data_IF_887189430441
#
_entry.id   IF_887189430441
#
_cell.length_a   1.000
_cell.length_b   1.000
_cell.length_c   1.000
_cell.angle_alpha   90.00
_cell.angle_beta   90.00
_cell.angle_gamma   90.00
#
_symmetry.space_group_name_H-M   'P 1'
#
loop_
_entity.id
_entity.type
_entity.pdbx_description
1 polymer ?
#
# COMPACT_ATOMS: atom_id res chain seq x y z
N UNK A 1 -5.24 -24.86 5.61
CA UNK A 1 -4.72 -25.58 6.55
C UNK A 1 -2.95 -25.93 6.15
N UNK A 2 -1.81 -25.59 6.57
CA UNK A 2 -0.56 -25.64 5.99
C UNK A 2 -0.17 -27.28 6.58
N UNK A 3 0.92 -27.88 6.47
CA UNK A 3 1.03 -28.98 6.84
C UNK A 3 1.44 -29.35 8.37
N UNK A 4 1.24 -28.40 8.92
CA UNK A 4 1.08 -28.71 10.15
C UNK A 4 0.50 -28.15 11.05
N UNK A 5 -0.87 -28.41 10.46
CA UNK A 5 -2.39 -27.87 10.59
C UNK A 5 -2.56 -26.81 11.39
N UNK A 6 -1.74 -25.45 10.84
CA UNK A 6 -1.99 -24.35 11.54
C UNK A 6 -3.02 -23.09 10.12
N UNK A 7 -3.32 -22.38 10.66
CA UNK A 7 -4.01 -21.55 9.61
C UNK A 7 -2.53 -20.95 8.77
N UNK A 8 -2.94 -20.68 7.65
CA UNK A 8 -1.62 -20.57 6.43
C UNK A 8 -1.92 -18.89 6.54
N UNK A 9 -0.29 -18.43 6.66
CA UNK A 9 -0.17 -17.22 6.73
C UNK A 9 -0.22 -16.11 5.46
N UNK A 10 0.38 -15.43 5.43
CA UNK A 10 0.61 -14.28 4.12
C UNK A 10 1.43 -15.08 3.40
N UNK A 11 1.11 -15.00 2.26
CA UNK A 11 2.28 -15.63 1.22
C UNK A 11 3.08 -14.38 0.82
N UNK A 12 2.64 -13.32 0.75
CA UNK A 12 3.33 -11.80 0.35
C UNK A 12 3.33 -11.09 1.46
N UNK A 13 4.71 -10.31 1.76
CA UNK A 13 3.95 -9.19 2.66
C UNK A 13 3.41 -8.57 2.50
N UNK A 14 2.86 -7.22 4.05
CA UNK A 14 1.59 -6.67 3.88
C UNK A 14 1.78 -5.57 3.43
N UNK A 15 1.05 -5.46 2.11
CA UNK A 15 0.82 -4.00 1.48
C UNK A 15 0.81 -2.74 2.15
N UNK A 16 0.31 -2.73 3.61
CA UNK A 16 0.25 -1.59 4.11
C UNK A 16 2.02 -2.07 5.32
N UNK A 17 2.97 -2.85 5.37
CA UNK A 17 3.45 -2.23 6.25
C UNK A 17 4.27 -1.42 6.32
N UNK A 18 4.92 -0.97 7.35
CA UNK A 18 5.35 0.48 7.90
C UNK A 18 6.69 1.14 7.01
N UNK A 19 6.97 0.04 6.52
CA UNK A 19 8.46 0.32 5.17
C UNK A 19 7.73 0.52 4.02
N UNK A 20 6.74 -0.42 3.45
CA UNK A 20 6.22 -0.16 2.18
C UNK A 20 4.94 1.82 2.05
N UNK A 21 4.43 1.61 3.17
CA UNK A 21 3.55 3.17 4.00
C UNK A 21 4.65 4.49 3.26
N UNK A 22 5.62 4.32 4.26
CA UNK A 22 6.92 5.03 3.88
C UNK A 22 7.34 5.18 2.50
N UNK A 23 7.63 3.87 1.86
CA UNK A 23 8.39 4.24 0.95
C UNK A 23 7.60 5.16 -0.71
N UNK A 24 6.02 4.96 -0.53
CA UNK A 24 4.89 5.57 -0.86
C UNK A 24 5.54 7.52 -1.30
N UNK A 25 6.18 7.99 -0.42
CA UNK A 25 6.28 9.04 -0.23
C UNK A 25 7.68 9.86 -0.17
N UNK A 26 7.93 10.66 -1.31
CA UNK A 26 9.20 11.27 -1.25
C UNK A 26 9.14 13.18 -0.58
N UNK A 27 9.56 13.38 0.30
CA UNK A 27 9.98 14.97 0.54
C UNK A 27 10.91 15.76 -0.43
N UNK A 28 10.30 16.51 -0.65
CA UNK A 28 11.25 17.09 -1.77
C UNK A 28 12.95 17.68 -0.87
N UNK A 29 13.73 17.50 -1.51
CA UNK A 29 15.45 18.19 -0.77
C UNK A 29 15.00 19.85 -0.15
N UNK A 30 14.39 20.49 -1.05
CA UNK A 30 14.34 21.80 -0.32
C UNK A 30 12.80 22.41 0.63
N UNK A 31 12.64 20.99 0.48
CA UNK A 31 11.67 21.32 1.85
C UNK A 31 12.41 22.11 2.96
N UNK A 32 11.48 22.81 4.00
CA UNK A 32 12.16 23.69 4.64
C UNK A 32 11.41 23.32 5.74
N UNK A 33 10.49 22.79 6.31
CA UNK A 33 9.62 22.32 6.78
C UNK A 33 9.86 20.64 7.94
N UNK A 34 9.50 20.19 8.55
CA UNK A 34 9.54 18.87 9.23
C UNK A 34 8.54 17.94 9.54
N UNK A 35 7.63 18.04 8.48
CA UNK A 35 6.28 17.12 8.04
C UNK A 35 6.77 15.93 7.26
N UNK A 36 6.58 14.88 8.05
CA UNK A 36 7.03 13.56 7.65
C UNK A 36 4.92 12.74 7.72
N UNK A 37 5.06 11.96 6.22
CA UNK A 37 4.13 11.63 5.78
C UNK A 37 4.42 10.08 5.62
N UNK A 38 2.94 9.43 5.17
CA UNK A 38 3.20 7.60 4.75
C UNK A 38 2.04 8.16 4.44
N UNK A 39 1.51 6.64 3.20
CA UNK A 39 0.58 6.38 2.68
C UNK A 39 0.29 5.23 2.62
N UNK A 40 -1.45 4.73 3.12
CA UNK A 40 -1.85 3.14 3.51
C UNK A 40 -2.44 3.54 2.08
N UNK A 41 -2.71 1.85 1.42
CA UNK A 41 -3.71 1.83 0.73
C UNK A 41 -4.87 0.59 1.02
N UNK A 42 -5.99 2.01 0.97
CA UNK A 42 -7.37 1.25 1.51
C UNK A 42 -8.15 0.77 -0.10
N UNK A 43 -8.40 0.71 -1.19
CA UNK A 43 -8.74 -0.15 -2.09
C UNK A 43 -8.21 0.13 -3.26
N UNK A 44 -7.39 -1.04 -3.55
CA UNK A 44 -6.66 -0.98 -4.95
C UNK A 44 -7.41 -0.82 -6.27
N UNK A 45 -8.84 -1.33 -5.97
CA UNK A 45 -9.68 -1.28 -7.22
C UNK A 45 -9.73 0.02 -7.82
N UNK A 46 -9.57 1.13 -6.77
CA UNK A 46 -9.79 2.79 -7.02
C UNK A 46 -8.00 3.12 -7.22
N UNK A 47 -6.82 2.55 -7.07
CA UNK A 47 -6.05 2.98 -7.42
C UNK A 47 -5.36 3.47 -9.23
N UNK A 48 -4.97 4.61 -9.12
CA UNK A 48 -4.42 4.91 -10.48
C UNK A 48 -2.63 4.67 -10.75
N UNK A 49 -2.91 4.45 -12.31
CA UNK A 49 -1.07 4.52 -12.18
C UNK A 49 -0.48 5.36 -11.86
N UNK A 50 -0.84 6.93 -11.53
CA UNK A 50 -0.29 8.25 -11.13
C UNK A 50 0.35 8.10 -10.12
N UNK A 51 1.13 9.13 -10.53
CA UNK A 51 2.12 9.41 -9.44
C UNK A 51 1.59 11.11 -9.05
N UNK A 52 1.23 11.77 -7.41
CA UNK A 52 0.76 12.71 -7.54
C UNK A 52 1.58 13.57 -6.69
N UNK A 53 1.29 14.85 -6.68
CA UNK A 53 2.21 15.56 -6.00
C UNK A 53 1.29 16.07 -5.06
N UNK A 54 1.87 17.05 -3.53
CA UNK A 54 1.10 17.04 -3.17
C UNK A 54 1.86 18.98 -2.31
N UNK A 55 1.52 19.63 -2.01
CA UNK A 55 1.88 20.85 -1.62
C UNK A 55 1.49 22.01 -0.77
N UNK A 56 2.09 22.08 0.14
CA UNK A 56 1.66 22.84 1.39
C UNK A 56 2.00 24.49 0.77
N UNK A 57 0.31 25.25 1.31
CA UNK A 57 0.59 26.40 1.35
C UNK A 57 0.11 27.75 3.16
N UNK A 58 1.04 27.94 3.28
CA UNK A 58 0.89 28.10 4.82
C UNK A 58 0.21 29.65 4.57
N UNK A 59 0.10 30.27 3.67
CA UNK A 59 -1.55 31.40 3.37
C UNK A 59 -2.74 30.73 3.87
N UNK A 60 -2.76 29.97 3.50
CA UNK A 60 -4.32 29.63 3.46
C UNK A 60 -4.43 28.19 4.61
N UNK A 61 -3.17 27.38 4.76
CA UNK A 61 -2.86 26.30 5.98
C UNK A 61 -3.84 25.11 5.31
N UNK A 62 -3.10 24.83 4.02
CA UNK A 62 -3.84 23.64 3.23
C UNK A 62 -2.62 23.10 2.73
N UNK A 63 -3.23 21.96 2.02
CA UNK A 63 -2.16 20.74 1.44
C UNK A 63 -3.53 21.20 0.05
N UNK A 64 -2.70 21.05 -1.18
CA UNK A 64 -3.19 20.51 -2.43
C UNK A 64 -2.42 19.78 -3.09
N UNK A 65 -3.30 18.55 -3.04
CA UNK A 65 -2.71 17.43 -4.47
C UNK A 65 -2.74 17.72 -5.50
N UNK A 66 -1.80 17.50 -6.74
CA UNK A 66 -1.96 17.60 -7.89
C UNK A 66 -1.85 16.18 -8.47
N UNK A 67 -2.70 15.75 -9.80
CA UNK A 67 -2.86 14.84 -10.26
C UNK A 67 -0.98 14.95 -11.03
N UNK A 68 -1.14 14.24 -12.03
CA UNK A 68 0.16 13.67 -12.84
C UNK A 68 0.63 15.11 -13.79
N UNK A 69 -0.69 15.23 -14.39
CA UNK A 69 -1.13 16.38 -15.41
C UNK A 69 -0.95 17.75 -14.86
N UNK A 70 -0.94 18.18 -13.15
CA UNK A 70 -0.71 19.29 -13.02
C UNK A 70 -1.69 19.77 -12.51
N UNK A 71 -3.13 19.34 -12.85
CA UNK A 71 -4.80 18.94 -12.43
C UNK A 71 -5.07 19.44 -10.76
N UNK A 72 -5.72 19.87 -9.97
CA UNK A 72 -5.60 19.97 -8.30
C UNK A 72 -6.73 18.73 -8.47
N UNK A 73 -6.56 17.83 -7.28
CA UNK A 73 -7.13 16.48 -7.60
C UNK A 73 -8.01 16.78 -6.42
N UNK A 74 -6.99 17.14 -4.93
CA UNK A 74 -8.13 17.79 -4.27
C UNK A 74 -7.28 18.88 -2.77
N UNK A 75 -7.98 19.40 -2.30
CA UNK A 75 -7.43 20.94 -1.23
C UNK A 75 -8.53 20.40 -0.23
N UNK A 76 -7.56 20.40 1.46
CA UNK A 76 -7.82 20.56 2.42
C UNK A 76 -6.72 20.92 3.44
N UNK A 77 -7.40 20.79 4.57
CA UNK A 77 -6.80 21.56 5.69
C UNK A 77 -5.63 20.81 6.48
N UNK A 78 -4.36 21.29 6.89
CA UNK A 78 -3.75 20.54 7.39
C UNK A 78 -4.22 19.97 8.82
N UNK A 79 -4.15 18.81 8.48
CA UNK A 79 -4.82 17.60 9.90
C UNK A 79 -3.68 17.95 10.56
N UNK A 80 -2.59 18.19 10.62
CA UNK A 80 -1.95 17.86 11.93
C UNK A 80 -1.07 16.85 12.10
N UNK A 81 -0.01 16.48 12.90
CA UNK A 81 0.41 15.57 13.23
C UNK A 81 -0.34 14.15 14.07
N UNK A 82 -1.00 13.14 13.34
CA UNK A 82 -1.63 11.78 14.17
C UNK A 82 -3.12 11.94 13.17
N UNK A 83 -2.95 13.35 12.28
CA UNK A 83 -3.85 13.54 11.01
C UNK A 83 -3.91 12.58 9.98
N UNK A 84 -5.01 12.30 9.43
CA UNK A 84 -5.24 11.45 8.15
C UNK A 84 -5.76 12.17 6.66
N UNK A 85 -5.63 12.19 5.68
CA UNK A 85 -6.80 12.40 4.46
C UNK A 85 -7.14 11.40 3.33
N UNK A 86 -8.12 10.87 3.72
CA UNK A 86 -8.79 10.17 2.21
C UNK A 86 -8.77 10.43 1.14
N UNK A 87 -8.61 10.09 -0.10
CA UNK A 87 -8.44 10.16 -1.19
C UNK A 87 -9.28 9.75 -1.83
N UNK A 88 -10.08 9.95 -3.00
CA UNK A 88 -11.09 9.17 -3.75
C UNK A 88 -10.33 8.07 -4.20
N UNK A 89 -9.06 8.33 -4.42
CA UNK A 89 -8.04 7.51 -5.38
C UNK A 89 -8.01 6.18 -4.70
N UNK A 90 -8.26 5.66 -3.55
CA UNK A 90 -8.02 4.27 -3.27
C UNK A 90 -6.66 4.50 -1.93
N UNK A 91 -6.25 5.40 -1.47
CA UNK A 91 -5.09 5.38 -0.71
C UNK A 91 -5.42 7.00 0.20
N UNK A 92 -4.87 6.94 1.68
CA UNK A 92 -4.87 7.97 2.60
C UNK A 92 -3.49 7.98 2.90
N UNK A 93 -3.40 9.71 3.26
CA UNK A 93 -2.57 10.37 3.53
C UNK A 93 -2.44 10.69 4.83
N UNK A 94 -1.16 9.83 5.42
CA UNK A 94 -1.26 10.06 7.08
C UNK A 94 0.04 10.80 7.22
N UNK A 95 -0.34 11.83 8.17
CA UNK A 95 0.28 12.91 8.99
C UNK A 95 0.93 12.18 10.33
N UNK A 96 2.06 11.72 10.06
CA UNK A 96 3.02 10.86 11.06
C UNK A 96 3.28 12.12 12.05
N UNK A 97 4.13 13.33 11.87
CA UNK A 97 5.07 13.89 12.69
C UNK A 97 5.42 15.28 12.21
N UNK A 98 5.95 16.08 12.75
CA UNK A 98 6.28 17.57 12.30
C UNK A 98 5.37 18.30 11.78
N UNK A 99 6.16 19.44 11.32
CA UNK A 99 5.29 20.29 10.83
C UNK A 99 5.53 20.94 9.26
N UNK A 100 4.58 21.35 8.58
CA UNK A 100 5.20 21.73 7.21
C UNK A 100 5.63 23.07 7.16
N UNK A 101 6.05 23.81 6.44
CA UNK A 101 6.38 25.04 5.95
C UNK A 101 6.16 25.57 4.37
N UNK A 102 5.61 26.27 4.53
CA UNK A 102 5.29 27.25 2.50
C UNK A 102 6.29 26.31 1.60
N UNK A 103 5.28 26.33 1.10
CA UNK A 103 5.61 25.62 -0.32
C UNK A 103 6.49 24.21 -0.36
N UNK A 104 6.26 23.66 1.10
CA UNK A 104 7.11 22.46 1.18
C UNK A 104 5.98 21.33 0.08
N UNK A 105 6.80 20.20 -0.77
CA UNK A 105 6.29 19.54 -1.72
C UNK A 105 6.90 18.35 -1.18
N UNK A 106 5.88 17.26 -1.69
CA UNK A 106 5.82 15.49 -1.45
C UNK A 106 5.87 14.90 -2.77
N UNK A 107 6.65 14.09 -3.29
CA UNK A 107 5.72 12.99 -4.38
C UNK A 107 5.03 11.96 -3.72
N UNK A 108 3.76 11.77 -3.78
CA UNK A 108 3.18 10.22 -3.80
C UNK A 108 3.13 9.66 -4.60
N UNK A 109 3.58 8.02 -5.02
CA UNK A 109 3.47 7.32 -5.43
C UNK A 109 2.86 6.21 -5.09
N UNK A 110 1.39 5.93 -5.24
CA UNK A 110 1.11 4.75 -4.63
C UNK A 110 1.30 3.16 -4.96
N UNK A 111 1.45 3.28 -6.43
CA UNK A 111 1.70 2.45 -7.01
C UNK A 111 3.07 1.76 -7.17
N UNK A 112 4.13 2.70 -7.86
CA UNK A 112 5.39 2.55 -8.27
C UNK A 112 5.89 1.70 -7.57
N UNK A 113 5.96 1.34 -6.45
CA UNK A 113 6.90 0.45 -5.51
C UNK A 113 6.80 -0.72 -5.28
N UNK A 114 4.88 -0.67 -5.73
CA UNK A 114 4.30 -2.35 -5.05
C UNK A 114 5.07 -3.55 -5.59
N UNK A 115 5.19 -3.46 -6.57
CA UNK A 115 6.20 -4.65 -6.96
C UNK A 115 7.61 -5.06 -7.02
N UNK A 116 8.37 -3.73 -6.06
CA UNK A 116 9.63 -3.75 -5.51
C UNK A 116 9.55 -4.29 -4.26
N UNK A 117 8.57 -3.82 -3.53
CA UNK A 117 8.27 -4.56 -2.01
C UNK A 117 7.58 -5.60 -1.90
N UNK A 118 7.43 -6.37 -2.88
CA UNK A 118 6.49 -7.48 -3.25
C UNK A 118 7.50 -8.61 -2.30
N UNK A 119 7.49 -9.22 -0.68
CA UNK A 119 8.73 -10.09 -0.21
C UNK A 119 7.66 -11.57 -0.24
N UNK A 120 8.31 -12.63 -0.31
CA UNK A 120 7.68 -13.82 0.28
C UNK A 120 8.04 -13.31 1.31
N UNK A 121 6.75 -13.95 2.38
CA UNK A 121 7.08 -14.48 4.06
C UNK A 121 7.46 -15.78 4.23
N UNK A 122 6.81 -16.74 3.24
CA UNK A 122 6.93 -18.15 3.44
C UNK A 122 8.22 -18.33 3.28
N UNK A 123 9.00 -18.64 4.46
CA UNK A 123 10.40 -19.02 4.29
C UNK A 123 10.48 -20.51 4.69
N UNK A 124 9.42 -21.81 5.01
CA UNK A 124 9.45 -22.70 5.17
C UNK A 124 8.46 -23.57 4.01
N UNK A 125 8.84 -24.54 3.47
CA UNK A 125 7.67 -24.95 2.14
C UNK A 125 6.51 -25.85 2.76
N UNK A 126 6.86 -26.14 4.46
CA UNK A 126 5.48 -26.86 4.78
C UNK A 126 4.92 -25.57 5.10
N UNK A 127 4.91 -24.40 5.14
CA UNK A 127 3.62 -23.10 5.30
C UNK A 127 2.94 -22.90 3.93
N UNK A 128 3.62 -23.36 3.29
CA UNK A 128 2.42 -23.37 1.62
C UNK A 128 1.59 -24.77 2.06
N UNK A 129 0.46 -24.39 2.12
CA UNK A 129 -0.30 -25.29 1.90
C UNK A 129 -1.01 -26.36 0.88
N UNK A 130 -0.20 -27.83 0.41
CA UNK A 130 0.01 -28.59 -0.39
C UNK A 130 -1.69 -28.85 -0.15
N UNK A 131 -2.34 -29.12 -1.14
CA UNK A 131 -3.80 -29.56 -1.03
C UNK A 131 -2.87 -31.43 -1.49
N UNK A 132 -3.20 -31.87 0.04
CA UNK A 132 -2.87 -33.47 -0.31
C UNK A 132 -3.34 -34.43 -1.71
N UNK A 133 -2.56 -35.16 -1.92
CA UNK A 133 -3.34 -35.57 -3.41
C UNK A 133 -4.13 -36.73 -3.22
N UNK A 134 -5.72 -36.02 -3.73
CA UNK A 134 -6.49 -37.48 -3.19
C UNK A 134 -6.14 -38.90 -4.27
N UNK A 135 -5.98 -39.60 -3.33
CA UNK A 135 -5.69 -40.86 -4.20
C UNK A 135 -7.33 -41.50 -4.13
N UNK A 136 -7.24 -41.32 -5.49
CA UNK A 136 -8.59 -42.02 -5.45
C UNK A 136 -8.61 -43.69 -5.86
N UNK A 137 -8.90 -44.27 -4.69
CA UNK A 137 -9.28 -45.31 -4.81
C UNK A 137 -10.27 -45.84 -5.91
N UNK A 138 -10.07 -46.90 -7.00
CA UNK A 138 -10.53 -47.52 -7.64
C UNK A 138 -11.02 -48.42 -6.73
N UNK A 139 -12.44 -48.78 -6.85
CA UNK A 139 -12.87 -49.53 -5.77
C UNK A 139 -12.70 -50.98 -6.81
N UNK A 140 -12.25 -51.86 -6.39
CA UNK A 140 -11.82 -53.50 -7.16
C UNK A 140 -12.49 -53.86 -7.85
N UNK A 141 -13.57 -53.62 -8.18
CA UNK A 141 -14.81 -54.12 -8.94
C UNK A 141 -15.34 -53.55 -10.39
N UNK A 142 -14.50 -52.05 -10.52
CA UNK A 142 -14.09 -51.81 -12.12
C UNK A 142 -13.44 -52.72 -13.01
N UNK A 143 -14.54 -54.05 -13.08
CA UNK A 143 -14.06 -54.69 -14.18
C UNK A 143 -14.22 -53.28 -15.34
N UNK A 144 -13.51 -53.00 -16.72
CA UNK A 144 -14.13 -52.21 -17.12
C UNK A 144 -14.62 -53.32 -18.71
N UNK A 145 -15.82 -52.91 -19.19
CA UNK A 145 -16.37 -53.37 -19.92
C UNK A 145 -16.06 -52.90 -21.12
N UNK A 146 -15.23 -53.36 -22.12
CA UNK A 146 -14.49 -52.73 -23.30
C UNK A 146 -15.77 -53.36 -24.41
#
# INVERSE_FOLDING_TARGET
MDLDNQLGGLFFGDINSSAAEFSRIASDTANAGTAALSVTIDDTNLLTAEDYRLRFDSGSGNYTLFNADGTVNATFADPGPGGVFATTDGFTLNFVSGAPADGDEFTVLPTRLGAFEMSMEVTDVRQVAAAMPVTTNLPSTNTGGG
#
